data_IF_741320228703
#
_entry.id   IF_741320228703
#
_cell.length_a   1.000
_cell.length_b   1.000
_cell.length_c   1.000
_cell.angle_alpha   90.00
_cell.angle_beta   90.00
_cell.angle_gamma   90.00
#
_symmetry.space_group_name_H-M   'P 1'
#
loop_
_entity.id
_entity.type
_entity.pdbx_description
1 polymer ?
#
# COMPACT_ATOMS: atom_id res chain seq x y z
N UNK A 1 52.12 15.41 -31.76
CA UNK A 1 50.97 15.70 -31.52
C UNK A 1 49.90 15.10 -31.98
N UNK A 2 50.31 14.09 -32.63
CA UNK A 2 48.93 12.97 -33.21
C UNK A 2 48.24 12.01 -32.51
N UNK A 3 49.60 11.17 -30.83
CA UNK A 3 49.01 10.55 -30.31
C UNK A 3 48.36 11.08 -29.47
N UNK A 4 47.57 11.78 -28.89
CA UNK A 4 47.25 12.41 -27.65
C UNK A 4 45.65 12.71 -28.29
N UNK A 5 45.18 12.87 -29.38
CA UNK A 5 44.18 12.75 -29.83
C UNK A 5 42.75 11.73 -30.09
N UNK A 6 43.27 10.01 -29.85
CA UNK A 6 43.16 8.84 -30.10
C UNK A 6 42.82 8.41 -28.65
N UNK A 7 42.95 8.91 -28.13
CA UNK A 7 42.08 8.56 -26.29
C UNK A 7 41.15 9.58 -25.90
N UNK A 8 40.58 9.89 -26.68
CA UNK A 8 38.83 10.80 -26.48
C UNK A 8 37.88 10.23 -26.74
N UNK A 9 38.54 8.74 -27.51
CA UNK A 9 36.81 7.88 -28.02
C UNK A 9 36.60 6.88 -27.41
N UNK A 10 37.38 6.70 -25.91
CA UNK A 10 36.95 5.33 -25.59
C UNK A 10 36.54 5.85 -23.98
N UNK A 11 35.50 6.22 -23.65
CA UNK A 11 34.98 6.63 -22.75
C UNK A 11 33.88 7.03 -21.99
N UNK A 12 32.66 7.53 -23.60
CA UNK A 12 31.62 8.13 -22.86
C UNK A 12 30.27 6.62 -23.32
N UNK A 13 30.74 5.56 -23.07
CA UNK A 13 29.22 4.81 -23.81
C UNK A 13 29.13 4.16 -22.54
N UNK A 14 29.91 3.92 -21.14
CA UNK A 14 29.30 2.90 -20.27
C UNK A 14 28.39 3.77 -19.37
N UNK A 15 28.45 4.67 -18.54
CA UNK A 15 27.52 5.89 -17.83
C UNK A 15 26.07 5.96 -18.28
N UNK A 16 25.72 5.62 -19.16
CA UNK A 16 24.35 5.70 -19.88
C UNK A 16 23.54 4.47 -20.03
N UNK A 17 24.37 3.73 -19.73
CA UNK A 17 23.78 2.49 -19.43
C UNK A 17 23.23 2.02 -17.61
N UNK A 18 23.99 2.71 -16.72
CA UNK A 18 23.36 3.00 -15.02
C UNK A 18 22.07 3.88 -15.16
N UNK A 19 21.86 4.12 -16.25
CA UNK A 19 20.10 4.82 -16.55
C UNK A 19 19.48 3.61 -16.54
N UNK A 20 19.65 2.70 -16.50
CA UNK A 20 18.89 1.30 -16.08
C UNK A 20 18.84 1.40 -14.75
N UNK A 21 18.29 2.08 -14.22
CA UNK A 21 17.60 1.92 -13.02
C UNK A 21 16.38 2.27 -12.97
N UNK A 22 15.34 1.25 -13.85
CA UNK A 22 13.74 1.36 -13.49
C UNK A 22 13.88 1.70 -12.06
N UNK A 23 12.89 3.02 -12.11
CA UNK A 23 12.75 3.81 -10.85
C UNK A 23 11.41 3.06 -10.55
N UNK A 24 11.34 1.87 -9.81
CA UNK A 24 9.45 1.66 -9.09
C UNK A 24 8.98 2.98 -8.27
N UNK A 25 8.70 3.66 -8.87
CA UNK A 25 8.46 5.02 -8.16
C UNK A 25 7.29 6.30 -9.25
N UNK A 26 6.79 5.38 -9.76
CA UNK A 26 5.38 6.15 -9.82
C UNK A 26 3.51 5.26 -9.46
N UNK A 27 3.96 4.25 -8.91
CA UNK A 27 2.99 3.11 -8.20
C UNK A 27 3.31 3.00 -7.03
N UNK A 28 4.18 3.57 -5.64
CA UNK A 28 4.14 3.56 -4.74
C UNK A 28 3.52 5.27 -4.53
N UNK A 29 3.90 6.11 -5.16
CA UNK A 29 2.96 7.32 -4.65
C UNK A 29 1.33 7.47 -4.80
N UNK A 30 0.54 6.73 -5.50
CA UNK A 30 -0.91 6.21 -5.85
C UNK A 30 -0.87 5.66 -4.74
N UNK A 31 -0.29 4.20 -4.51
CA UNK A 31 -1.08 3.22 -3.43
C UNK A 31 -0.91 4.01 -2.13
N UNK A 32 0.26 4.67 -1.37
CA UNK A 32 0.37 5.72 -0.31
C UNK A 32 -0.70 6.68 -0.44
N UNK A 33 -0.98 7.26 -1.25
CA UNK A 33 -1.96 8.46 -1.49
C UNK A 33 -3.41 7.87 -1.28
N UNK A 34 -3.62 6.75 -1.63
CA UNK A 34 -4.88 6.29 -1.75
C UNK A 34 -5.21 4.79 -0.89
N UNK A 35 -3.72 4.81 -0.19
CA UNK A 35 -3.91 3.49 1.05
C UNK A 35 -5.56 3.34 2.43
N UNK A 36 -5.73 4.68 2.60
CA UNK A 36 -7.20 5.06 3.34
C UNK A 36 -8.26 4.81 2.48
N UNK A 37 -8.25 5.04 0.99
CA UNK A 37 -9.37 4.81 0.12
C UNK A 37 -9.16 3.34 -0.01
N UNK A 38 -8.87 2.66 -0.21
CA UNK A 38 -8.52 1.35 -0.42
C UNK A 38 -8.83 0.26 0.69
N UNK A 39 -8.19 0.89 1.94
CA UNK A 39 -8.65 0.57 3.15
C UNK A 39 -10.17 0.44 3.04
N UNK A 40 -11.04 2.29 2.86
CA UNK A 40 -12.41 1.98 3.53
C UNK A 40 -12.97 0.93 2.40
N UNK A 41 -12.65 1.09 1.00
CA UNK A 41 -13.40 -0.04 0.05
C UNK A 41 -13.13 -1.56 0.48
N UNK A 42 -12.29 -1.90 0.87
CA UNK A 42 -12.28 -3.32 1.42
C UNK A 42 -12.99 -3.68 2.23
N UNK A 43 -12.80 -2.26 3.42
CA UNK A 43 -13.57 -2.67 4.43
C UNK A 43 -15.17 -2.67 4.13
N UNK A 44 -15.58 -2.00 3.31
CA UNK A 44 -17.04 -2.03 2.56
C UNK A 44 -17.30 -3.00 1.73
N UNK A 45 -16.75 -3.95 1.21
CA UNK A 45 -16.45 -4.90 0.80
C UNK A 45 -16.95 -6.13 1.17
N UNK A 46 -15.80 -6.24 1.94
CA UNK A 46 -15.65 -7.14 3.26
C UNK A 46 -17.01 -7.28 4.64
N UNK A 47 -17.16 -5.81 4.26
CA UNK A 47 -18.95 -6.05 5.45
C UNK A 47 -20.39 -6.42 4.55
N UNK A 48 -20.38 -5.66 3.61
CA UNK A 48 -21.15 -6.21 2.87
C UNK A 48 -21.52 -7.89 2.47
N UNK A 49 -20.51 -8.07 2.01
CA UNK A 49 -20.49 -9.62 1.64
C UNK A 49 -20.91 -10.33 2.73
N UNK A 50 -20.28 -10.03 4.31
CA UNK A 50 -20.65 -10.91 5.69
C UNK A 50 -22.01 -10.70 6.08
N UNK A 51 -22.38 -9.35 5.40
CA UNK A 51 -24.03 -9.11 5.81
C UNK A 51 -24.54 -9.66 4.85
N UNK A 52 -24.75 -9.69 3.16
CA UNK A 52 -25.36 -10.53 2.65
C UNK A 52 -25.83 -11.79 2.89
N UNK A 53 -24.27 -12.44 3.32
CA UNK A 53 -24.10 -13.87 3.62
C UNK A 53 -25.33 -14.33 4.93
N UNK A 54 -25.32 -13.03 5.93
CA UNK A 54 -26.37 -13.21 7.10
C UNK A 54 -28.01 -13.39 6.45
N UNK A 55 -27.50 -12.60 5.74
CA UNK A 55 -29.35 -12.30 5.03
C UNK A 55 -29.86 -13.21 4.63
N UNK A 56 -28.54 -13.92 3.79
CA UNK A 56 -29.53 -15.64 2.79
C UNK A 56 -29.47 -16.63 4.07
N UNK A 57 -29.12 -16.90 5.57
CA UNK A 57 -29.24 -17.38 6.26
C UNK A 57 -30.78 -17.10 6.70
N UNK A 58 -31.44 -18.36 6.56
CA UNK A 58 -32.86 -18.88 7.24
C UNK A 58 -33.06 -18.68 8.83
N UNK A 59 -32.04 -17.79 9.59
CA UNK A 59 -32.62 -17.36 10.85
C UNK A 59 -33.49 -16.52 11.42
N UNK A 60 -34.12 -16.16 12.45
CA UNK A 60 -34.94 -15.92 13.32
C UNK A 60 -34.10 -14.42 13.24
N UNK A 61 -35.31 -13.41 13.06
CA UNK A 61 -34.55 -11.49 13.07
C UNK A 61 -33.52 -11.72 14.47
N UNK A 62 -34.09 -11.93 15.57
CA UNK A 62 -33.15 -11.47 16.73
C UNK A 62 -32.27 -12.02 16.43
N UNK A 63 -31.53 -13.14 16.11
CA UNK A 63 -30.17 -14.26 15.61
C UNK A 63 -29.70 -13.95 14.53
N UNK A 64 -30.19 -13.20 13.66
CA UNK A 64 -29.67 -12.09 12.50
C UNK A 64 -29.01 -10.98 13.14
N UNK A 65 -29.59 -10.04 13.95
CA UNK A 65 -29.37 -8.66 14.82
C UNK A 65 -27.77 -8.92 15.69
N UNK A 66 -28.29 -9.95 16.39
CA UNK A 66 -26.91 -10.42 17.17
C UNK A 66 -25.44 -11.25 15.99
N UNK A 67 -25.79 -11.33 15.12
CA UNK A 67 -24.62 -11.96 13.96
C UNK A 67 -24.08 -10.38 13.09
N UNK A 68 -25.32 -9.75 13.18
CA UNK A 68 -24.56 -8.18 12.34
C UNK A 68 -23.88 -7.62 13.29
N UNK A 69 -24.11 -7.76 14.96
CA UNK A 69 -22.90 -6.72 15.69
C UNK A 69 -22.17 -7.64 15.50
N UNK A 70 -22.01 -8.91 15.72
CA UNK A 70 -20.46 -9.59 15.92
C UNK A 70 -19.45 -9.39 14.37
N UNK A 71 -20.19 -9.34 13.63
CA UNK A 71 -19.64 -9.17 12.16
C UNK A 71 -19.10 -7.58 12.37
N UNK A 72 -20.05 -6.62 12.82
CA UNK A 72 -19.74 -5.40 12.35
C UNK A 72 -18.80 -5.22 13.08
N UNK A 73 -18.40 -5.62 14.87
CA UNK A 73 -17.71 -5.32 15.89
C UNK A 73 -16.05 -5.71 15.37
N UNK A 74 -16.16 -7.06 14.70
CA UNK A 74 -14.76 -7.87 14.26
C UNK A 74 -14.20 -7.02 13.24
N UNK A 75 -15.01 -7.10 11.76
CA UNK A 75 -14.50 -5.75 10.87
C UNK A 75 -13.89 -4.54 11.76
N UNK A 76 -14.74 -4.07 12.22
CA UNK A 76 -14.46 -2.88 12.51
C UNK A 76 -12.96 -2.55 13.40
N UNK A 77 -12.82 -3.78 14.42
CA UNK A 77 -11.38 -4.21 15.01
C UNK A 77 -10.37 -4.13 14.05
N UNK A 78 -10.81 -5.06 13.27
CA UNK A 78 -9.34 -5.86 12.03
C UNK A 78 -9.07 -4.45 11.49
N UNK A 79 -10.00 -3.47 10.93
CA UNK A 79 -9.93 -2.20 10.08
C UNK A 79 -8.86 -1.32 11.18
N UNK A 80 -9.09 -1.26 12.08
CA UNK A 80 -8.32 -0.20 13.28
C UNK A 80 -7.08 -0.76 13.24
N UNK A 81 -7.03 -2.06 12.94
CA UNK A 81 -5.32 -2.87 13.45
C UNK A 81 -4.53 -2.61 12.05
N UNK A 82 -5.25 -2.71 11.56
CA UNK A 82 -4.78 -2.58 9.88
C UNK A 82 -4.44 -1.42 9.05
N UNK A 83 -5.29 -0.16 10.19
CA UNK A 83 -4.77 1.32 9.59
C UNK A 83 -3.48 1.62 11.01
N UNK A 84 -4.04 0.48 11.91
CA UNK A 84 -2.52 1.51 12.98
C UNK A 84 -1.64 0.76 12.41
N UNK A 85 -1.44 -0.08 11.47
CA UNK A 85 -0.18 -0.97 10.97
C UNK A 85 0.00 -0.21 10.03
N UNK A 86 -0.76 0.15 9.09
CA UNK A 86 -0.13 1.36 7.80
C UNK A 86 0.34 2.35 8.31
N UNK A 87 -0.26 2.88 9.64
CA UNK A 87 0.47 4.08 9.72
C UNK A 87 1.62 3.91 10.44
N UNK A 88 2.15 2.81 11.42
CA UNK A 88 3.24 2.77 11.63
C UNK A 88 4.53 2.91 10.50
N UNK A 89 4.41 1.90 9.30
CA UNK A 89 5.35 2.51 8.79
C UNK A 89 5.80 3.99 8.17
N UNK A 90 4.38 4.29 7.91
CA UNK A 90 5.03 5.89 7.59
C UNK A 90 6.02 6.68 8.79
N UNK A 91 5.97 6.36 9.84
CA UNK A 91 7.17 6.73 10.77
C UNK A 91 8.38 6.51 10.37
N UNK A 92 8.33 4.69 10.68
CA UNK A 92 9.99 4.45 10.65
C UNK A 92 10.44 5.55 9.01
N UNK A 93 9.77 4.90 8.11
CA UNK A 93 10.05 6.10 6.91
C UNK A 93 10.58 7.08 7.23
N UNK A 94 9.75 7.75 8.12
CA UNK A 94 9.94 9.98 7.78
C UNK A 94 11.68 9.43 8.79
N UNK A 95 11.32 9.19 9.88
CA UNK A 95 12.63 8.87 10.87
C UNK A 95 13.85 8.24 9.99
N UNK A 96 14.27 7.85 9.21
CA UNK A 96 15.09 7.41 8.52
C UNK A 96 15.53 8.30 6.89
N UNK A 97 14.86 9.20 7.04
CA UNK A 97 15.05 10.19 6.16
C UNK A 97 15.21 11.94 7.47
N UNK A 98 15.15 11.49 8.17
CA UNK A 98 15.99 12.76 9.44
C UNK A 98 17.42 12.34 10.06
N UNK A 99 18.05 11.30 9.54
CA UNK A 99 19.02 11.13 9.89
C UNK A 99 20.61 11.49 9.32
N UNK A 100 20.13 12.13 7.90
CA UNK A 100 20.65 12.97 7.26
C UNK A 100 20.69 14.35 7.43
N UNK A 101 21.19 14.99 8.51
CA UNK A 101 21.81 16.15 8.04
C UNK A 101 22.96 16.69 9.11
#
# INVERSE_FOLDING_TARGET
>A
MAELMAKAEQGGDTETKKAYKISPMENDSALRAYKYHLLTGAYILVTAGALFRVYRQPYNRNMKIDQIETIFKATTLGAVIVGIGLSGKINKARSAQGEIK
#
